data_IF_961829925730
#
_entry.id   IF_961829925730
#
_cell.length_a   1.000
_cell.length_b   1.000
_cell.length_c   1.000
_cell.angle_alpha   90.00
_cell.angle_beta   90.00
_cell.angle_gamma   90.00
#
_symmetry.space_group_name_H-M   'P 1'
#
loop_
_entity.id
_entity.type
_entity.pdbx_description
1 polymer ?
#
# COMPACT_ATOMS: atom_id res chain seq x y z
N UNK A 1 -22.57 -4.27 17.26
CA UNK A 1 -22.56 -3.49 15.42
C UNK A 1 -21.70 -2.18 15.47
N UNK A 2 -21.60 -2.13 16.29
CA UNK A 2 -20.70 -0.65 16.90
C UNK A 2 -19.68 -0.05 15.78
N UNK A 3 -18.32 -0.77 15.73
CA UNK A 3 -17.42 -1.18 14.79
C UNK A 3 -17.54 -1.00 13.43
N UNK A 4 -18.60 -1.80 13.08
CA UNK A 4 -18.83 -1.68 11.32
C UNK A 4 -19.91 0.02 11.05
N UNK A 5 -20.36 0.50 12.36
CA UNK A 5 -21.12 1.33 11.78
C UNK A 5 -20.26 2.60 12.01
N UNK A 6 -19.36 2.88 13.33
CA UNK A 6 -18.12 3.51 13.54
C UNK A 6 -17.27 3.88 12.33
N UNK A 7 -17.12 2.59 11.60
CA UNK A 7 -15.74 2.62 10.27
C UNK A 7 -16.42 2.81 8.77
N UNK A 8 -17.97 2.37 8.80
CA UNK A 8 -18.54 2.81 7.52
C UNK A 8 -18.09 3.87 6.66
N UNK A 9 -18.12 5.01 7.03
CA UNK A 9 -17.73 6.01 6.22
C UNK A 9 -16.12 6.01 5.30
N UNK A 10 -15.05 5.26 6.70
CA UNK A 10 -13.78 5.14 6.23
C UNK A 10 -13.89 3.71 4.81
N UNK A 11 -14.87 2.65 5.35
CA UNK A 11 -14.94 2.00 4.42
C UNK A 11 -15.52 2.33 3.03
N UNK A 12 -16.55 3.30 2.78
CA UNK A 12 -16.77 3.39 1.96
C UNK A 12 -15.87 4.51 1.08
N UNK A 13 -14.97 5.24 1.89
CA UNK A 13 -14.36 6.44 0.75
C UNK A 13 -13.54 5.60 -0.18
N UNK A 14 -13.43 4.24 -0.55
CA UNK A 14 -12.47 3.48 -1.58
C UNK A 14 -13.37 4.20 -3.03
N UNK A 15 -14.86 4.44 -2.67
CA UNK A 15 -15.77 4.62 -3.54
C UNK A 15 -15.36 6.18 -4.80
N UNK A 16 -14.86 6.91 -3.71
CA UNK A 16 -14.57 7.94 -4.00
C UNK A 16 -13.74 8.06 -5.83
N UNK A 17 -12.23 7.00 -5.68
CA UNK A 17 -11.72 7.13 -6.37
C UNK A 17 -12.08 6.39 -8.04
N UNK A 18 -11.52 6.64 -8.97
CA UNK A 18 -11.72 5.75 -10.44
C UNK A 18 -11.92 4.15 -10.08
N UNK A 19 -12.62 3.65 -10.77
CA UNK A 19 -13.07 2.46 -10.63
C UNK A 19 -11.91 1.54 -10.96
N UNK A 20 -11.14 1.46 -11.44
CA UNK A 20 -9.36 0.83 -11.70
C UNK A 20 -8.59 0.94 -10.71
N UNK A 21 -8.80 1.85 -9.74
CA UNK A 21 -7.91 1.82 -8.41
C UNK A 21 -8.83 1.00 -7.07
N UNK A 22 -10.41 1.82 -7.21
CA UNK A 22 -10.91 0.57 -6.04
C UNK A 22 -10.58 -0.94 -5.87
N UNK A 23 -10.66 -1.81 -6.85
CA UNK A 23 -10.21 -2.93 -6.71
C UNK A 23 -9.11 -3.06 -6.12
N UNK A 24 -7.98 -2.75 -5.77
CA UNK A 24 -6.36 -3.13 -4.93
C UNK A 24 -7.14 -2.23 -3.64
N UNK A 25 -7.29 -0.96 -3.78
CA UNK A 25 -7.35 -0.12 -2.59
C UNK A 25 -8.65 -0.53 -1.43
N UNK A 26 -9.44 -1.46 -1.87
CA UNK A 26 -10.92 -1.88 -1.27
C UNK A 26 -10.00 -2.62 0.21
N UNK A 27 -8.73 -3.86 -0.60
CA UNK A 27 -8.53 -5.14 0.10
C UNK A 27 -6.79 -5.11 0.76
N UNK A 28 -6.67 -5.36 1.61
CA UNK A 28 -5.10 -5.24 2.46
C UNK A 28 -3.80 -6.49 1.76
N UNK A 29 -4.60 -7.09 0.53
CA UNK A 29 -3.97 -8.35 0.39
C UNK A 29 -1.95 -7.76 -0.61
N UNK A 30 -2.28 -6.77 -0.63
CA UNK A 30 -0.43 -6.01 -0.75
C UNK A 30 -0.02 -5.59 0.41
N UNK A 31 -0.58 -5.59 1.06
CA UNK A 31 0.49 -5.43 2.40
C UNK A 31 0.23 -6.49 2.99
N UNK A 32 -0.35 -7.45 3.34
CA UNK A 32 -0.71 -8.72 3.92
C UNK A 32 0.53 -9.57 3.02
N UNK A 33 0.79 -9.81 1.79
CA UNK A 33 1.86 -10.29 1.17
C UNK A 33 3.30 -9.47 1.35
N UNK A 34 3.16 -8.23 1.34
CA UNK A 34 4.18 -7.65 2.30
C UNK A 34 5.05 -7.87 3.51
N UNK A 35 3.77 -7.92 4.24
CA UNK A 35 4.28 -8.40 5.64
C UNK A 35 4.74 -9.22 5.90
N UNK A 36 4.09 -10.71 5.15
CA UNK A 36 4.78 -12.18 4.92
C UNK A 36 6.23 -12.23 4.44
N UNK A 37 6.54 -11.47 3.26
CA UNK A 37 7.72 -11.15 3.17
C UNK A 37 9.18 -11.05 3.73
N UNK A 38 8.19 -9.99 4.94
CA UNK A 38 9.01 -9.16 5.81
C UNK A 38 9.13 -10.10 6.79
N UNK A 39 7.97 -11.17 7.25
CA UNK A 39 8.33 -12.29 8.41
C UNK A 39 8.97 -13.14 8.03
N UNK A 40 8.84 -13.60 6.91
CA UNK A 40 9.82 -14.65 5.92
C UNK A 40 11.24 -14.48 5.81
N UNK A 41 11.88 -13.16 5.98
CA UNK A 41 13.18 -12.89 6.01
C UNK A 41 13.40 -12.93 7.61
N UNK A 42 12.76 -11.97 8.50
CA UNK A 42 12.66 -12.00 10.05
C UNK A 42 13.02 -13.48 10.72
N UNK A 43 11.95 -14.81 9.68
CA UNK A 43 12.25 -15.88 10.87
C UNK A 43 13.64 -16.40 10.29
N UNK A 44 14.30 -16.48 9.83
CA UNK A 44 15.89 -16.28 9.32
C UNK A 44 16.59 -15.95 9.98
N UNK A 45 16.37 -14.88 10.44
CA UNK A 45 17.55 -13.99 11.26
C UNK A 45 16.83 -13.73 12.78
N UNK A 46 15.92 -14.53 13.25
CA UNK A 46 15.71 -14.66 14.81
C UNK A 46 15.32 -13.71 15.61
N UNK A 47 17.07 -13.28 15.46
CA UNK A 47 16.74 -11.84 16.76
C UNK A 47 17.88 -11.06 15.77
N UNK A 48 17.55 -10.17 16.40
CA UNK A 48 18.89 -8.86 15.59
C UNK A 48 19.47 -8.19 16.78
N UNK A 49 20.55 -7.82 16.38
CA UNK A 49 21.74 -7.16 16.71
C UNK A 49 21.47 -5.51 17.42
N UNK A 50 20.73 -4.93 16.63
CA UNK A 50 20.15 -3.41 17.19
C UNK A 50 19.31 -3.33 16.24
N UNK A 51 18.29 -2.11 16.48
CA UNK A 51 16.88 -1.50 15.78
C UNK A 51 17.45 -0.81 14.12
N UNK A 52 18.55 -0.68 14.23
CA UNK A 52 18.99 -0.10 12.79
C UNK A 52 19.21 -1.56 11.81
N UNK A 53 19.84 -2.50 12.45
CA UNK A 53 19.77 -3.40 11.36
C UNK A 53 18.36 -4.11 10.95
N UNK A 54 17.46 -3.81 11.72
CA UNK A 54 16.11 -4.28 11.40
C UNK A 54 15.44 -3.40 10.03
N UNK A 55 16.04 -1.80 10.65
CA UNK A 55 15.40 -1.35 9.53
C UNK A 55 16.09 -1.25 8.38
N UNK A 56 17.54 -1.97 8.36
CA UNK A 56 18.21 -2.00 7.29
C UNK A 56 17.63 -2.95 5.97
N UNK A 57 17.34 -4.11 6.62
CA UNK A 57 16.67 -5.27 6.09
C UNK A 57 15.03 -4.80 5.42
N UNK A 58 14.57 -4.37 6.24
CA UNK A 58 13.10 -3.71 5.93
C UNK A 58 13.61 -2.53 4.83
N UNK A 59 14.14 -1.65 4.71
CA UNK A 59 14.36 -1.31 3.89
C UNK A 59 15.19 -1.65 2.67
N UNK A 60 15.84 -2.42 2.53
CA UNK A 60 16.36 -3.10 1.52
C UNK A 60 15.33 -4.09 0.80
N UNK A 61 14.37 -5.03 1.66
CA UNK A 61 13.33 -5.66 0.84
C UNK A 61 12.17 -4.77 0.32
N UNK A 62 11.80 -3.20 0.94
CA UNK A 62 11.06 -2.06 0.34
C UNK A 62 11.67 -1.33 -1.26
N UNK A 63 12.88 -1.28 -1.09
CA UNK A 63 13.85 -1.01 -1.94
C UNK A 63 13.72 -2.14 -3.60
N UNK A 64 13.83 -3.19 -3.11
CA UNK A 64 13.66 -4.52 -3.86
C UNK A 64 11.76 -4.47 -4.76
N UNK A 65 11.08 -4.13 -3.83
CA UNK A 65 9.48 -4.10 -3.98
C UNK A 65 9.57 -2.65 -4.91
N UNK A 66 10.09 -1.64 -4.74
CA UNK A 66 10.07 -0.52 -5.53
C UNK A 66 10.60 -1.23 -6.64
N UNK A 67 11.79 -1.38 -6.82
CA UNK A 67 12.49 -1.78 -7.66
C UNK A 67 11.87 -2.50 -9.07
N UNK A 68 10.44 -3.68 -8.15
CA UNK A 68 10.24 -4.35 -9.30
C UNK A 68 8.88 -3.84 -9.61
N UNK A 69 8.31 -2.73 -8.71
CA UNK A 69 6.87 -1.62 -9.42
C UNK A 69 7.03 -0.86 -10.66
N UNK A 70 8.45 -0.86 -10.65
CA UNK A 70 9.25 0.59 -11.15
C UNK A 70 9.73 -0.18 -12.97
N UNK A 71 10.63 -1.52 -12.71
CA UNK A 71 11.05 -1.85 -13.97
C UNK A 71 10.02 -2.85 -14.69
N UNK A 72 9.00 -3.44 -13.66
CA UNK A 72 8.31 -4.45 -13.79
C UNK A 72 6.91 -4.00 -14.28
N UNK A 73 5.84 -4.80 -13.79
CA UNK A 73 4.24 -4.39 -13.83
C UNK A 73 3.80 -3.45 -12.66
N UNK A 74 4.09 -2.29 -13.15
CA UNK A 74 3.41 -1.56 -12.31
C UNK A 74 2.67 -2.07 -11.43
N UNK A 75 2.11 -1.97 -10.29
CA UNK A 75 1.19 -2.48 -8.94
C UNK A 75 0.01 -1.27 -9.35
N UNK A 76 0.21 -0.03 -9.36
CA UNK A 76 -0.45 1.05 -9.46
C UNK A 76 -0.01 2.00 -10.74
N UNK A 77 -0.59 2.26 -11.59
CA UNK A 77 -0.04 3.13 -12.52
C UNK A 77 -1.00 4.27 -12.49
N UNK A 78 -0.42 5.61 -11.94
CA UNK A 78 -0.88 6.92 -11.20
C UNK A 78 -1.37 8.01 -12.27
N UNK A 79 -1.01 7.51 -13.97
CA UNK A 79 -1.50 8.37 -14.76
C UNK A 79 -3.12 9.60 -14.47
N UNK A 80 -4.44 8.21 -14.37
CA UNK A 80 -5.36 8.85 -14.60
C UNK A 80 -5.78 9.06 -13.17
N UNK A 81 -4.88 8.73 -11.97
CA UNK A 81 -5.63 8.88 -10.62
C UNK A 81 -4.84 10.67 -10.71
N UNK A 82 -3.56 10.70 -11.37
CA UNK A 82 -3.36 12.55 -11.08
C UNK A 82 -4.01 13.79 -11.99
N UNK A 83 -4.95 12.88 -13.00
CA UNK A 83 -5.99 13.24 -13.41
C UNK A 83 -6.96 13.85 -12.98
N UNK A 84 -7.58 12.87 -12.60
CA UNK A 84 -8.69 12.80 -11.41
C UNK A 84 -8.03 13.96 -10.32
N UNK A 85 -7.71 13.40 -9.71
CA UNK A 85 -7.19 14.62 -8.76
C UNK A 85 -6.83 15.71 -9.33
N UNK A 86 -6.64 16.66 -10.16
CA UNK A 86 -6.39 18.02 -10.85
C UNK A 86 -7.73 18.42 -11.28
N UNK A 87 -8.44 17.31 -11.71
CA UNK A 87 -10.35 17.69 -12.00
C UNK A 87 -11.21 17.62 -10.55
N UNK A 88 -10.74 16.81 -9.69
CA UNK A 88 -11.72 17.29 -8.21
C UNK A 88 -10.38 18.16 -7.65
N UNK A 89 -9.16 18.63 -7.25
CA UNK A 89 -9.34 19.99 -7.24
C UNK A 89 -9.72 21.12 -7.74
N UNK A 90 -10.10 21.33 -8.89
CA UNK A 90 -10.88 22.12 -9.57
C UNK A 90 -12.42 22.41 -9.26
N UNK A 91 -12.66 21.09 -9.10
CA UNK A 91 -14.56 21.24 -8.36
C UNK A 91 -14.38 21.97 -6.99
N UNK A 92 -13.51 21.42 -6.46
CA UNK A 92 -13.35 21.92 -4.12
C UNK A 92 -13.26 23.27 -4.31
N UNK A 93 -12.71 24.15 -5.98
CA UNK A 93 -12.34 25.56 -5.76
C UNK A 93 -13.48 26.15 -6.65
#
# INVERSE_FOLDING_TARGET
>A
MDVLESGFEDAIAVLEFPERYRKRLRTTNGLERLNEEIRRRERVIRIFPNRESAIRLIGALLMEQDEKWTSGKKYLDMAEYFEWQKENSKKVR
#
